data_IF_967362891395
#
_entry.id   IF_967362891395
#
_cell.length_a   1.000
_cell.length_b   1.000
_cell.length_c   1.000
_cell.angle_alpha   90.00
_cell.angle_beta   90.00
_cell.angle_gamma   90.00
#
_symmetry.space_group_name_H-M   'P 1'
#
loop_
_entity.id
_entity.type
_entity.pdbx_description
1 polymer ?
#
# COMPACT_ATOMS: atom_id res chain seq x y z
N UNK A 1 26.25 17.98 -9.80
CA UNK A 1 25.56 16.57 -9.46
C UNK A 1 26.18 15.62 -8.09
N UNK A 2 25.61 15.64 -6.64
CA UNK A 2 25.59 14.54 -6.37
C UNK A 2 24.85 13.69 -6.13
N UNK A 3 25.35 12.46 -7.21
CA UNK A 3 24.95 11.20 -7.46
C UNK A 3 24.36 10.15 -6.13
N UNK A 4 23.46 10.45 -5.98
CA UNK A 4 22.58 9.88 -4.75
C UNK A 4 23.05 7.98 -4.37
N UNK A 5 22.82 7.21 -3.64
CA UNK A 5 23.08 6.19 -3.80
C UNK A 5 22.57 5.10 -4.71
N UNK A 6 23.02 4.30 -5.38
CA UNK A 6 22.22 3.58 -6.34
C UNK A 6 20.94 3.35 -6.42
N UNK A 7 19.53 2.92 -6.96
CA UNK A 7 18.46 2.71 -6.98
C UNK A 7 17.89 1.87 -5.69
N UNK A 8 18.84 0.68 -6.28
CA UNK A 8 18.07 -0.46 -5.69
C UNK A 8 18.98 -0.74 -4.04
N UNK A 9 20.00 0.20 -3.96
CA UNK A 9 20.52 -0.01 -2.70
C UNK A 9 19.59 1.14 -1.74
N UNK A 10 19.01 1.70 -2.58
CA UNK A 10 18.51 2.85 -1.71
C UNK A 10 16.76 2.03 -1.65
N UNK A 11 16.36 1.40 -2.22
CA UNK A 11 15.03 0.42 -1.96
C UNK A 11 15.06 -0.51 -1.00
N UNK A 12 16.03 -1.09 -1.14
CA UNK A 12 16.60 -1.96 0.17
C UNK A 12 16.34 -1.45 1.34
N UNK A 13 17.42 -0.48 1.60
CA UNK A 13 17.23 0.35 2.64
C UNK A 13 15.87 0.88 3.18
N UNK A 14 15.19 1.47 2.53
CA UNK A 14 13.91 2.06 2.38
C UNK A 14 12.79 0.59 3.27
N UNK A 15 12.97 -0.28 2.78
CA UNK A 15 12.23 -1.46 3.07
C UNK A 15 12.41 -2.01 4.62
N UNK A 16 13.33 -1.84 4.72
CA UNK A 16 14.29 -2.39 5.89
C UNK A 16 13.88 -1.41 7.18
N UNK A 17 14.64 -0.31 6.72
CA UNK A 17 14.03 1.11 7.78
C UNK A 17 13.02 1.41 8.08
N UNK A 18 11.97 0.97 7.02
CA UNK A 18 10.32 1.08 7.73
C UNK A 18 10.33 -0.04 9.31
N UNK A 19 10.92 -0.98 9.12
CA UNK A 19 10.79 -1.71 10.16
C UNK A 19 11.27 -1.10 11.32
N UNK A 20 12.69 -0.30 11.20
CA UNK A 20 12.64 0.14 12.49
C UNK A 20 11.71 1.88 12.84
N UNK A 21 11.44 2.64 11.66
CA UNK A 21 10.41 3.52 12.24
C UNK A 21 9.16 2.43 12.68
N UNK A 22 8.42 1.52 12.10
CA UNK A 22 7.19 1.11 12.68
C UNK A 22 7.45 0.44 14.07
N UNK A 23 8.69 -0.13 14.83
CA UNK A 23 8.45 -0.38 15.77
C UNK A 23 9.26 0.85 17.08
N UNK A 24 9.75 1.74 16.35
CA UNK A 24 10.23 2.98 16.99
C UNK A 24 8.36 4.21 17.33
N UNK A 25 7.49 4.07 16.49
CA UNK A 25 6.57 4.36 16.43
C UNK A 25 5.59 3.88 17.29
N UNK A 26 5.21 2.31 17.00
CA UNK A 26 4.51 1.65 17.24
C UNK A 26 4.25 0.60 18.89
N UNK A 27 5.28 0.26 18.98
CA UNK A 27 6.01 -0.69 19.99
C UNK A 27 5.36 -1.70 19.77
N UNK A 28 4.69 -2.15 18.59
CA UNK A 28 3.68 -3.26 18.09
C UNK A 28 4.69 -3.73 16.60
N UNK A 29 5.57 -4.67 16.60
CA UNK A 29 5.93 -5.44 15.37
C UNK A 29 3.86 -5.79 15.21
N UNK A 30 3.70 -4.72 14.29
CA UNK A 30 2.26 -5.24 13.40
C UNK A 30 2.36 -6.09 13.32
N UNK A 31 0.91 -7.43 14.00
CA UNK A 31 0.91 -8.51 13.53
C UNK A 31 0.99 -9.55 12.45
N UNK A 32 1.75 -9.02 11.19
CA UNK A 32 1.98 -9.69 10.54
C UNK A 32 3.72 -9.41 9.65
N UNK A 33 4.76 -8.98 10.83
CA UNK A 33 6.10 -8.91 10.32
C UNK A 33 6.62 -10.25 11.15
N UNK A 34 7.08 -11.49 10.68
CA UNK A 34 7.30 -12.90 10.69
C UNK A 34 9.02 -12.46 10.80
N UNK A 35 9.59 -13.50 12.25
CA UNK A 35 11.08 -13.10 12.11
C UNK A 35 11.83 -13.71 11.04
N UNK A 36 11.26 -14.56 10.05
CA UNK A 36 12.10 -15.27 9.11
C UNK A 36 11.62 -13.73 7.65
N UNK A 37 10.84 -13.22 7.98
CA UNK A 37 10.99 -11.49 7.02
C UNK A 37 11.48 -10.54 7.42
N UNK A 38 11.81 -10.63 8.36
CA UNK A 38 12.43 -9.49 8.38
C UNK A 38 13.98 -10.18 8.30
N UNK A 39 14.74 -11.59 8.73
CA UNK A 39 15.70 -11.78 8.11
C UNK A 39 15.69 -11.24 6.55
N UNK A 40 15.26 -11.94 6.02
CA UNK A 40 15.14 -11.77 4.75
C UNK A 40 15.25 -10.07 4.09
N UNK A 41 14.76 -8.83 4.93
CA UNK A 41 15.10 -7.50 4.97
C UNK A 41 16.38 -7.26 5.11
N UNK A 42 17.21 -7.87 5.97
CA UNK A 42 18.10 -7.40 6.44
C UNK A 42 19.33 -7.64 5.33
N UNK A 43 18.95 -9.72 5.16
CA UNK A 43 19.81 -10.07 3.89
C UNK A 43 19.76 -9.36 2.96
N UNK A 44 18.57 -8.46 2.59
CA UNK A 44 18.75 -7.68 0.94
C UNK A 44 19.53 -6.67 1.26
N UNK A 45 19.09 -6.06 2.56
CA UNK A 45 19.94 -4.67 2.50
C UNK A 45 21.49 -4.88 2.71
N UNK A 46 21.92 -5.67 3.61
CA UNK A 46 23.07 -6.32 3.36
C UNK A 46 23.92 -6.41 1.79
N UNK A 47 23.18 -7.15 1.69
CA UNK A 47 23.56 -8.27 -0.17
C UNK A 47 23.95 -6.65 -1.01
N UNK A 48 22.73 -5.84 -0.82
CA UNK A 48 22.87 -4.53 -1.71
C UNK A 48 23.83 -3.91 -1.52
N UNK A 49 24.32 -3.64 -0.15
CA UNK A 49 25.68 -2.63 0.89
C UNK A 49 26.73 -3.45 -0.24
N UNK A 50 27.05 -4.68 -0.02
CA UNK A 50 28.30 -5.65 -0.22
C UNK A 50 28.25 -5.46 -1.46
N UNK A 51 27.50 -5.31 -2.69
CA UNK A 51 27.28 -5.07 -3.91
C UNK A 51 28.27 -3.94 -4.51
N UNK A 52 28.14 -2.36 -3.39
CA UNK A 52 28.49 -1.38 -4.06
C UNK A 52 29.89 -1.34 -2.96
N UNK A 53 30.02 -1.83 -1.97
CA UNK A 53 31.51 -1.52 -1.89
C UNK A 53 32.45 -1.19 -2.00
N UNK A 54 33.19 -1.86 -2.84
CA UNK A 54 33.78 -1.72 -4.66
C UNK A 54 33.31 -0.77 -5.54
N UNK A 55 32.40 -0.06 -5.43
CA UNK A 55 32.04 0.88 -6.36
C UNK A 55 32.84 1.85 -6.87
N UNK A 56 32.81 2.00 -8.12
CA UNK A 56 33.91 3.24 -8.67
C UNK A 56 33.79 4.40 -8.16
N UNK A 57 32.87 5.29 -7.98
CA UNK A 57 32.08 6.16 -6.87
C UNK A 57 32.60 6.45 -5.29
N UNK A 58 33.68 6.70 -5.03
CA UNK A 58 34.44 6.13 -3.47
C UNK A 58 33.68 6.65 -2.49
N UNK A 59 32.42 7.83 -2.73
CA UNK A 59 31.55 8.12 -2.22
C UNK A 59 30.45 7.28 -2.00
N UNK A 60 30.00 6.18 -2.95
CA UNK A 60 28.91 5.28 -2.96
C UNK A 60 29.26 3.92 -2.31
N UNK A 61 31.04 4.08 -2.25
CA UNK A 61 31.68 2.78 -1.64
C UNK A 61 31.39 3.08 -0.02
N UNK A 62 31.76 4.25 0.61
CA UNK A 62 31.99 4.67 1.92
C UNK A 62 30.55 4.71 2.39
N UNK A 63 29.73 5.20 1.57
CA UNK A 63 27.94 5.18 2.16
C UNK A 63 27.70 3.83 2.55
N UNK A 64 27.78 2.63 1.19
CA UNK A 64 27.19 1.25 1.67
C UNK A 64 28.50 1.07 2.91
N UNK A 65 29.79 0.79 3.31
CA UNK A 65 29.86 0.29 4.13
C UNK A 65 29.59 0.74 5.48
N UNK A 66 29.20 2.06 5.51
CA UNK A 66 28.72 2.67 6.62
C UNK A 66 27.08 2.13 7.13
N UNK A 67 26.29 2.04 5.79
CA UNK A 67 25.53 1.26 6.01
C UNK A 67 25.37 -0.70 6.66
N UNK A 68 26.33 -1.15 5.82
CA UNK A 68 26.88 -2.25 6.55
C UNK A 68 26.52 -2.20 8.06
N UNK A 69 27.80 -1.34 8.56
CA UNK A 69 28.16 -1.00 10.08
C UNK A 69 26.96 -0.74 10.90
N UNK A 70 26.10 0.27 10.02
CA UNK A 70 24.70 0.47 10.60
C UNK A 70 23.78 -0.58 11.07
N UNK A 71 23.90 -1.41 9.78
CA UNK A 71 22.60 -2.49 9.96
C UNK A 71 23.04 -3.80 10.49
N UNK A 72 24.20 -4.49 10.48
CA UNK A 72 24.73 -5.27 10.70
C UNK A 72 24.69 -5.80 12.51
N UNK A 73 25.10 -4.53 13.39
CA UNK A 73 24.33 -5.44 15.09
C UNK A 73 23.04 -5.91 15.28
N UNK A 74 21.75 -5.67 13.84
CA UNK A 74 20.70 -5.53 14.71
C UNK A 74 20.48 -7.27 13.72
N UNK A 75 20.73 -8.25 14.56
CA UNK A 75 20.93 -9.78 13.70
C UNK A 75 19.30 -9.95 13.94
N UNK A 76 18.49 -9.64 14.81
CA UNK A 76 17.13 -10.13 15.11
C UNK A 76 16.26 -9.49 15.09
N UNK A 77 14.70 -9.84 14.89
CA UNK A 77 13.69 -8.99 15.30
C UNK A 77 13.38 -9.06 17.09
N UNK A 78 14.05 -10.14 17.27
CA UNK A 78 13.70 -9.94 19.01
C UNK A 78 14.63 -9.04 19.89
N UNK A 79 16.03 -9.15 18.83
CA UNK A 79 16.72 -7.78 19.92
C UNK A 79 15.65 -6.21 19.63
N UNK A 80 15.79 -5.91 18.60
CA UNK A 80 14.86 -4.90 17.96
C UNK A 80 13.79 -4.45 19.01
N UNK A 81 13.11 -5.86 18.92
CA UNK A 81 11.45 -5.94 20.02
C UNK A 81 11.63 -5.39 21.21
N UNK A 82 12.77 -5.58 21.59
CA UNK A 82 13.77 -5.63 23.40
C UNK A 82 14.11 -4.55 23.39
N UNK A 83 14.83 -3.83 22.43
CA UNK A 83 15.54 -2.03 22.48
C UNK A 83 14.42 -1.43 23.13
N UNK A 84 14.88 -0.39 24.05
CA UNK A 84 13.85 0.42 24.56
C UNK A 84 13.91 1.77 23.27
N UNK A 85 12.50 1.92 23.40
CA UNK A 85 12.19 2.87 22.79
C UNK A 85 12.93 4.25 22.13
N UNK A 86 13.38 4.87 23.15
CA UNK A 86 14.06 6.08 22.91
C UNK A 86 15.37 5.52 22.52
N UNK A 87 15.91 4.57 22.30
CA UNK A 87 16.70 4.16 21.38
C UNK A 87 16.77 3.44 20.21
N UNK A 88 15.45 3.17 20.11
CA UNK A 88 15.39 3.05 18.70
C UNK A 88 14.79 3.93 18.29
N UNK A 89 14.00 5.31 18.59
CA UNK A 89 13.46 6.67 17.66
C UNK A 89 15.34 7.56 17.53
N UNK A 90 16.24 7.36 18.46
CA UNK A 90 17.97 8.10 18.25
C UNK A 90 18.29 6.78 17.36
N UNK A 91 18.01 5.84 17.08
CA UNK A 91 18.65 4.92 15.88
C UNK A 91 17.82 5.56 14.15
N UNK A 92 16.68 5.49 14.40
CA UNK A 92 15.91 6.23 13.08
C UNK A 92 15.97 7.84 12.99
N UNK A 93 16.65 8.65 13.47
CA UNK A 93 17.27 9.70 13.41
C UNK A 93 18.58 9.76 13.33
N UNK A 94 19.32 8.30 13.70
CA UNK A 94 20.59 9.00 13.01
C UNK A 94 20.91 8.41 11.71
N UNK A 95 20.19 7.79 11.17
CA UNK A 95 19.99 6.93 10.12
C UNK A 95 19.39 7.94 9.08
N UNK A 96 18.32 8.53 9.47
CA UNK A 96 17.57 9.89 8.86
C UNK A 96 18.72 10.83 8.36
N UNK A 97 19.50 10.78 9.20
CA UNK A 97 20.57 12.12 9.26
C UNK A 97 21.77 11.54 8.10
N UNK A 98 22.48 10.20 8.45
CA UNK A 98 23.62 10.04 7.88
C UNK A 98 22.88 9.41 6.16
N UNK A 99 21.61 8.95 6.18
CA UNK A 99 21.61 8.39 4.86
C UNK A 99 20.59 9.32 4.12
N UNK A 100 20.12 10.19 4.94
CA UNK A 100 18.68 10.51 4.03
C UNK A 100 17.32 9.91 4.46
N UNK A 101 16.25 10.61 4.52
CA UNK A 101 15.27 10.23 4.36
C UNK A 101 14.31 9.80 3.30
N UNK A 102 14.27 8.51 2.86
CA UNK A 102 13.76 7.74 1.93
C UNK A 102 12.25 7.88 1.85
N UNK A 103 11.95 8.99 1.00
CA UNK A 103 10.59 10.04 0.85
C UNK A 103 9.45 9.51 1.10
N UNK A 104 9.74 9.63 2.77
CA UNK A 104 7.63 8.79 3.17
C UNK A 104 6.85 9.32 2.55
N UNK A 105 6.71 10.97 1.54
CA UNK A 105 5.46 11.68 1.60
C UNK A 105 4.81 10.86 0.17
N UNK A 106 5.64 10.33 -0.95
CA UNK A 106 5.07 8.91 -1.98
C UNK A 106 4.96 8.30 -1.26
N UNK A 107 4.65 7.11 -0.78
CA UNK A 107 4.25 6.15 -0.39
C UNK A 107 2.57 6.33 0.67
N UNK A 108 2.44 7.27 1.47
CA UNK A 108 1.19 7.65 1.93
C UNK A 108 -0.14 8.13 0.91
N UNK A 109 0.67 8.36 -0.09
CA UNK A 109 -0.01 9.18 -1.38
C UNK A 109 -0.60 8.14 -2.10
N UNK A 110 0.53 6.47 -2.56
CA UNK A 110 -0.14 5.33 -2.90
C UNK A 110 -1.35 4.62 -2.46
N UNK A 111 -0.99 4.52 -1.16
CA UNK A 111 -2.09 3.71 -0.29
C UNK A 111 -3.26 4.71 0.01
N UNK A 112 -3.52 5.66 -0.20
CA UNK A 112 -4.60 7.03 0.06
C UNK A 112 -5.37 6.86 -1.58
N UNK A 113 -4.83 6.72 -2.48
CA UNK A 113 -5.67 6.40 -3.80
C UNK A 113 -6.26 4.93 -3.91
N UNK A 114 -5.62 4.24 -3.44
CA UNK A 114 -6.30 2.79 -3.69
C UNK A 114 -7.62 2.51 -2.93
N UNK A 115 -7.61 3.43 -1.38
CA UNK A 115 -8.78 3.18 -0.28
C UNK A 115 -9.81 4.08 -0.58
N UNK A 116 -9.73 5.24 -1.60
CA UNK A 116 -10.83 6.48 -1.69
C UNK A 116 -11.48 6.18 -3.00
N UNK A 117 -10.33 5.13 -3.95
CA UNK A 117 -11.41 4.85 -5.38
C UNK A 117 -12.25 3.80 -5.19
N UNK A 118 -12.24 2.26 -4.92
CA UNK A 118 -12.62 1.20 -5.09
C UNK A 118 -14.43 1.31 -4.22
N UNK A 119 -14.68 1.95 -2.97
CA UNK A 119 -15.56 1.76 -2.35
C UNK A 119 -16.69 2.47 -2.99
N UNK A 120 -16.15 3.80 -3.97
CA UNK A 120 -16.94 4.88 -4.66
C UNK A 120 -17.38 4.06 -5.57
N UNK A 121 -16.73 3.06 -6.15
CA UNK A 121 -16.93 3.16 -7.13
C UNK A 121 -18.04 1.97 -7.32
N UNK A 122 -17.41 1.14 -6.34
CA UNK A 122 -18.83 -0.15 -6.20
C UNK A 122 -19.84 0.48 -5.74
N UNK A 123 -20.02 1.66 -5.19
CA UNK A 123 -21.33 2.24 -4.62
C UNK A 123 -22.35 2.58 -6.09
N UNK A 124 -21.58 3.08 -6.84
CA UNK A 124 -22.04 4.15 -8.55
C UNK A 124 -22.56 2.48 -9.25
N UNK A 125 -21.46 1.57 -9.45
CA UNK A 125 -22.08 0.42 -10.00
C UNK A 125 -23.20 -0.04 -8.97
N UNK A 126 -23.39 -0.04 -8.18
CA UNK A 126 -24.58 -0.75 -7.12
C UNK A 126 -25.67 -0.17 -7.51
N UNK A 127 -25.92 1.10 -7.36
CA UNK A 127 -26.83 2.40 -8.20
C UNK A 127 -27.36 2.50 -9.29
N UNK A 128 -26.33 2.26 -9.87
CA UNK A 128 -26.83 2.09 -12.07
C UNK A 128 -27.47 0.68 -11.78
N UNK A 129 -27.46 -0.40 -11.71
CA UNK A 129 -28.03 -1.70 -11.49
C UNK A 129 -29.52 -1.01 -10.86
N UNK A 130 -29.53 -1.35 -9.67
CA UNK A 130 -31.03 -0.82 -9.14
C UNK A 130 -31.48 -0.23 -10.05
N UNK A 131 -31.34 0.98 -10.34
CA UNK A 131 -31.78 1.83 -11.27
C UNK A 131 -32.49 1.52 -12.85
N UNK A 132 -31.41 0.71 -13.41
CA UNK A 132 -31.41 0.00 -14.34
C UNK A 132 -32.37 -1.03 -14.25
N UNK A 133 -32.67 -2.11 -12.97
CA UNK A 133 -33.62 -3.13 -12.76
C UNK A 133 -35.09 -1.93 -12.66
N UNK A 134 -34.67 -1.03 -12.44
CA UNK A 134 -35.98 -0.28 -11.84
C UNK A 134 -36.69 0.34 -12.71
N UNK A 135 -36.05 0.93 -14.24
CA UNK A 135 -36.43 1.18 -15.30
C UNK A 135 -37.03 0.16 -16.21
N UNK A 136 -36.48 -0.78 -16.16
CA UNK A 136 -36.99 -2.17 -16.50
C UNK A 136 -38.18 -2.97 -16.07
N UNK A 137 -38.55 -2.68 -15.08
CA UNK A 137 -39.85 -3.13 -14.52
C UNK A 137 -40.73 -2.27 -14.83
N UNK A 138 -40.23 -0.47 -14.66
CA UNK A 138 -41.67 -0.11 -15.37
C UNK A 138 -41.93 -0.07 -16.70
N UNK A 139 -41.04 -0.38 -17.32
CA UNK A 139 -41.20 -0.70 -19.49
C UNK A 139 -41.93 -2.10 -19.20
N UNK A 140 -41.68 -2.78 -18.41
CA UNK A 140 -42.42 -3.98 -18.51
C UNK A 140 -43.94 -3.82 -17.67
N UNK A 141 -44.11 -3.31 -16.98
CA UNK A 141 -45.26 -3.16 -16.85
C UNK A 141 -46.50 -2.22 -17.72
N UNK A 142 -45.90 -1.24 -18.10
CA UNK A 142 -46.36 -0.09 -18.95
C UNK A 142 -46.50 -0.74 -20.26
N UNK A 143 -45.61 -1.92 -20.71
CA UNK A 143 -45.84 -2.49 -22.19
C UNK A 143 -47.01 -3.61 -21.81
N UNK A 144 -47.18 -3.70 -20.07
CA UNK A 144 -48.40 -5.19 -20.22
C UNK A 144 -49.86 -4.93 -20.48
N UNK A 145 -49.99 -3.38 -20.18
CA UNK A 145 -51.27 -2.64 -19.87
C UNK A 145 -51.45 -2.08 -21.24
N UNK A 146 -51.15 -2.55 -22.71
CA UNK A 146 -51.53 -2.31 -23.90
C UNK A 146 -52.42 -3.41 -24.39
N UNK A 147 -52.73 -4.49 -23.56
CA UNK A 147 -53.25 -5.11 -24.45
C UNK A 147 -54.61 -4.72 -24.19
N UNK A 148 -55.71 -4.70 -25.52
CA UNK A 148 -56.76 -4.37 -25.68
C UNK A 148 -57.85 -5.05 -25.25
N UNK A 149 -58.96 -4.88 -24.29
CA UNK A 149 -59.85 -6.28 -24.29
C UNK A 149 -60.64 -6.40 -25.90
N UNK A 150 -61.10 -7.50 -25.65
CA UNK A 150 -61.92 -7.87 -26.60
C UNK A 150 -63.16 -7.42 -26.54
N UNK A 151 -63.64 -6.44 -27.54
CA UNK A 151 -65.40 -6.11 -27.39
C UNK A 151 -66.32 -6.73 -27.39
N UNK A 152 -66.74 -6.97 -25.80
CA UNK A 152 -68.46 -7.85 -26.01
C UNK A 152 -69.31 -6.74 -26.83
N UNK A 153 -69.74 -7.44 -27.78
CA UNK A 153 -70.94 -7.13 -28.05
C UNK A 153 -72.49 -6.82 -27.47
N UNK A 154 -72.85 -5.58 -27.93
CA UNK A 154 -74.24 -5.91 -27.41
C UNK A 154 -74.90 -5.85 -28.61
N UNK A 155 -76.06 -6.30 -28.61
CA UNK A 155 -77.32 -5.79 -29.64
C UNK A 155 -78.47 -5.41 -29.74
N UNK A 156 -78.64 -4.54 -30.10
CA UNK A 156 -79.96 -3.95 -30.50
C UNK A 156 -80.95 -4.25 -30.36
N UNK A 157 -82.58 -3.75 -29.86
CA UNK A 157 -83.45 -4.40 -30.35
C UNK A 157 -84.46 -3.02 -31.11
N UNK A 158 -84.66 -3.60 -32.07
CA UNK A 158 -85.31 -3.04 -32.94
C UNK A 158 -86.69 -2.66 -32.10
N UNK A 159 -87.56 -1.58 -32.59
CA UNK A 159 -88.55 -1.61 -32.23
C UNK A 159 -89.81 -2.38 -32.89
#
# INVERSE_FOLDING_TARGET
MIKGPPPDLCQAWIRWFEVLENLAERQSVGRNLSPEHYLNLRKDVMSACRLYENHPDPQVADTAREMVAFVEPWISLSLLCRTERTLLLDLVREGDTKFGRPDRRRRRRRHRFLRLGLPGLLKLLKLLIVVGLLSSTVLYCFARDRTPAPYCSWAAPTA
#
